data_IF_654540568621
#
_entry.id   IF_654540568621
#
_cell.length_a   1.000
_cell.length_b   1.000
_cell.length_c   1.000
_cell.angle_alpha   90.00
_cell.angle_beta   90.00
_cell.angle_gamma   90.00
#
_symmetry.space_group_name_H-M   'P 1'
#
loop_
_entity.id
_entity.type
_entity.pdbx_description
1 polymer ?
#
# COMPACT_ATOMS: atom_id res chain seq x y z
N UNK A 1 -40.33 1.80 0.30
CA UNK A 1 -40.31 2.85 0.67
C UNK A 1 -39.16 3.58 -0.59
N UNK A 2 -39.89 4.53 -1.27
CA UNK A 2 -38.84 5.41 -2.28
C UNK A 2 -37.54 6.03 -1.61
N UNK A 3 -36.00 5.40 -1.50
CA UNK A 3 -34.97 6.16 -1.00
C UNK A 3 -34.59 6.90 -1.91
N UNK A 4 -35.01 7.34 -2.73
CA UNK A 4 -34.22 8.26 -3.72
C UNK A 4 -35.57 9.34 -4.61
N UNK A 5 -36.08 9.98 -3.76
CA UNK A 5 -37.06 10.60 -3.58
C UNK A 5 -37.45 11.83 -4.79
N UNK A 6 -35.98 12.53 -4.84
CA UNK A 6 -35.84 13.30 -6.03
C UNK A 6 -35.23 12.75 -7.23
N UNK A 7 -35.15 11.66 -7.38
CA UNK A 7 -35.02 11.17 -8.55
C UNK A 7 -35.85 10.43 -9.09
N UNK A 8 -36.66 10.61 -10.41
CA UNK A 8 -37.50 9.32 -11.54
C UNK A 8 -36.14 8.25 -11.75
N UNK A 9 -36.48 7.32 -11.21
CA UNK A 9 -35.66 6.00 -11.72
C UNK A 9 -36.37 5.13 -11.53
N UNK A 10 -36.62 4.07 -13.02
CA UNK A 10 -37.51 3.06 -13.24
C UNK A 10 -37.55 2.17 -11.76
N UNK A 11 -38.89 1.78 -11.39
CA UNK A 11 -39.06 0.68 -10.40
C UNK A 11 -38.32 -0.64 -11.01
N UNK A 12 -38.19 -0.95 -11.88
CA UNK A 12 -37.23 -2.34 -11.99
C UNK A 12 -36.18 -2.20 -11.67
N UNK A 13 -35.29 -1.28 -11.84
CA UNK A 13 -34.20 -0.56 -11.38
C UNK A 13 -34.09 -0.74 -9.92
N UNK A 14 -34.71 0.18 -9.12
CA UNK A 14 -34.80 0.28 -8.02
C UNK A 14 -35.23 -1.14 -7.33
N UNK A 15 -35.81 -2.30 -7.75
CA UNK A 15 -35.88 -3.57 -7.11
C UNK A 15 -34.90 -4.58 -7.31
N UNK A 16 -34.18 -4.11 -8.73
CA UNK A 16 -32.71 -4.84 -8.92
C UNK A 16 -31.76 -4.32 -7.65
N UNK A 17 -31.83 -3.56 -7.77
CA UNK A 17 -30.49 -2.88 -6.90
C UNK A 17 -30.85 -3.34 -5.83
N UNK A 18 -31.78 -3.24 -4.71
CA UNK A 18 -32.47 -3.97 -3.87
C UNK A 18 -32.24 -5.32 -3.26
N UNK A 19 -32.90 -6.03 -4.66
CA UNK A 19 -32.39 -7.38 -4.53
C UNK A 19 -30.54 -7.67 -4.80
N UNK A 20 -29.84 -6.78 -5.34
CA UNK A 20 -28.40 -7.23 -5.43
C UNK A 20 -27.51 -6.61 -4.01
N UNK A 21 -28.23 -5.53 -3.23
CA UNK A 21 -27.65 -5.29 -1.84
C UNK A 21 -28.14 -6.88 -0.74
N UNK A 22 -29.55 -7.43 -1.03
CA UNK A 22 -29.72 -8.20 0.04
C UNK A 22 -28.76 -9.47 -0.33
N UNK A 23 -28.42 -9.48 -1.53
CA UNK A 23 -27.25 -10.85 -2.07
C UNK A 23 -25.96 -10.62 -1.34
N UNK A 24 -25.75 -9.12 -1.56
CA UNK A 24 -23.86 -8.46 -1.14
C UNK A 24 -24.15 -8.75 0.46
N UNK A 25 -25.19 -8.75 1.56
CA UNK A 25 -25.33 -8.59 2.89
C UNK A 25 -24.59 -9.33 3.65
N UNK A 26 -24.09 -10.18 3.04
CA UNK A 26 -23.15 -11.26 3.75
C UNK A 26 -21.87 -10.97 3.86
N UNK A 27 -21.51 -10.29 2.32
CA UNK A 27 -19.89 -10.08 2.25
C UNK A 27 -19.89 -8.46 3.06
N UNK A 28 -21.07 -7.95 3.16
CA UNK A 28 -20.76 -6.37 3.32
C UNK A 28 -20.56 -6.88 4.97
N UNK A 29 -21.52 -7.57 6.03
CA UNK A 29 -21.29 -7.98 7.07
C UNK A 29 -19.72 -8.04 7.73
N UNK A 30 -18.78 -8.63 6.67
CA UNK A 30 -17.49 -8.89 6.85
C UNK A 30 -16.83 -7.73 6.90
N UNK A 31 -16.80 -7.44 5.85
CA UNK A 31 -16.26 -6.56 5.44
C UNK A 31 -16.39 -5.32 6.62
N UNK A 32 -17.39 -5.31 7.00
CA UNK A 32 -17.88 -4.02 8.63
C UNK A 32 -17.03 -4.47 9.68
N UNK A 33 -16.96 -5.75 10.02
CA UNK A 33 -16.15 -6.48 10.81
C UNK A 33 -14.34 -5.80 10.83
N UNK A 34 -14.03 -5.98 9.71
CA UNK A 34 -12.71 -5.36 9.37
C UNK A 34 -12.69 -3.88 9.01
N UNK A 35 -13.64 -3.66 8.65
CA UNK A 35 -13.25 -1.83 8.95
C UNK A 35 -13.51 -1.80 10.46
N UNK A 36 -14.68 -1.90 11.07
CA UNK A 36 -14.39 -1.73 12.92
C UNK A 36 -13.15 -1.67 13.12
N UNK A 37 -12.29 -3.32 13.05
CA UNK A 37 -11.14 -3.29 14.09
C UNK A 37 -9.85 -2.48 13.18
N UNK A 38 -9.77 -1.90 12.07
CA UNK A 38 -9.24 -1.13 11.38
C UNK A 38 -8.87 0.51 11.48
N UNK A 39 -10.41 0.71 12.21
CA UNK A 39 -11.00 1.62 12.57
C UNK A 39 -10.38 2.16 13.70
N UNK A 40 -10.71 0.93 14.95
CA UNK A 40 -9.89 1.15 16.42
C UNK A 40 -8.67 1.24 16.40
N UNK A 41 -8.00 0.71 15.39
CA UNK A 41 -6.59 0.79 15.27
C UNK A 41 -6.16 1.93 14.86
N UNK A 42 -6.74 2.75 14.08
CA UNK A 42 -6.04 4.04 13.49
C UNK A 42 -6.25 5.17 14.41
N UNK A 43 -7.58 4.77 15.26
CA UNK A 43 -7.95 5.87 16.50
C UNK A 43 -7.24 5.77 17.54
N UNK A 44 -6.51 4.72 17.87
CA UNK A 44 -5.36 3.90 18.92
C UNK A 44 -4.43 5.02 18.62
N UNK A 45 -3.61 4.24 17.23
CA UNK A 45 -2.38 5.33 16.67
C UNK A 45 -2.62 6.63 16.67
N UNK A 46 -3.27 7.20 16.85
CA UNK A 46 -3.51 8.88 16.50
C UNK A 46 -3.64 9.24 17.80
N UNK A 47 -4.42 8.60 19.23
CA UNK A 47 -4.24 9.12 20.09
C UNK A 47 -2.96 8.89 20.96
N UNK A 48 -2.02 7.31 20.80
CA UNK A 48 -0.83 7.52 21.33
C UNK A 48 0.07 8.37 20.76
N UNK A 49 0.06 8.54 19.43
CA UNK A 49 1.10 9.78 19.03
C UNK A 49 0.82 11.55 19.88
N UNK A 50 -0.51 11.61 20.20
CA UNK A 50 -1.52 12.72 20.60
C UNK A 50 -1.45 13.89 19.75
N UNK A 51 -2.35 12.95 18.64
CA UNK A 51 -3.02 13.73 17.39
C UNK A 51 -3.80 15.23 18.45
N UNK A 52 -3.65 16.54 17.46
CA UNK A 52 -4.31 17.65 18.48
C UNK A 52 -4.14 18.71 16.77
N UNK A 53 -4.98 19.55 17.04
CA UNK A 53 -5.24 20.95 16.22
C UNK A 53 -4.24 21.27 15.74
N UNK A 54 -2.80 21.34 17.15
CA UNK A 54 -1.81 22.36 16.66
C UNK A 54 -1.01 21.51 15.31
N UNK A 55 -1.33 20.04 15.28
CA UNK A 55 -0.32 19.28 14.26
C UNK A 55 -1.00 19.99 12.66
N UNK A 56 -2.08 20.37 12.45
CA UNK A 56 -2.74 20.73 11.12
C UNK A 56 -2.16 22.20 10.88
N UNK A 57 -1.60 22.94 11.19
CA UNK A 57 -1.32 24.14 11.31
C UNK A 57 -0.21 24.44 10.24
N UNK A 58 -0.40 25.12 9.06
CA UNK A 58 0.37 24.84 7.91
C UNK A 58 2.21 25.44 8.93
N UNK A 59 2.95 25.02 8.03
CA UNK A 59 4.59 24.89 8.40
C UNK A 59 5.56 25.64 6.98
N UNK A 60 6.31 26.16 7.48
CA UNK A 60 7.64 26.51 6.55
C UNK A 60 7.67 25.12 5.16
N UNK A 61 7.49 24.33 5.38
CA UNK A 61 7.88 23.03 4.91
C UNK A 61 9.65 22.38 4.95
N UNK A 62 10.46 23.49 5.76
CA UNK A 62 11.68 23.16 5.18
C UNK A 62 12.22 21.88 6.88
N UNK A 63 11.41 21.51 7.34
CA UNK A 63 11.51 20.24 8.58
C UNK A 63 11.74 20.88 9.69
N UNK A 64 12.14 22.25 9.75
CA UNK A 64 12.13 22.33 10.81
C UNK A 64 11.21 22.66 11.79
N UNK A 65 11.14 21.67 13.20
CA UNK A 65 9.70 22.03 14.37
C UNK A 65 8.39 21.37 13.44
N UNK A 66 8.88 21.14 12.29
CA UNK A 66 7.54 20.67 11.68
C UNK A 66 6.37 19.21 12.18
N UNK A 67 6.16 19.82 13.37
CA UNK A 67 5.79 19.08 14.66
C UNK A 67 4.11 17.98 13.70
N UNK A 68 3.23 18.51 12.53
CA UNK A 68 2.72 17.79 11.77
C UNK A 68 3.37 16.68 11.02
N UNK A 69 4.21 16.87 10.11
CA UNK A 69 4.88 15.52 10.03
C UNK A 69 5.30 14.64 10.67
N UNK A 70 6.30 15.29 11.95
CA UNK A 70 6.72 14.42 12.31
C UNK A 70 5.72 13.37 13.53
N UNK A 71 4.48 13.97 13.76
CA UNK A 71 3.57 13.03 14.31
C UNK A 71 2.61 12.13 13.63
N UNK A 72 2.95 12.11 12.05
CA UNK A 72 2.13 11.76 10.98
C UNK A 72 3.15 10.21 10.63
N UNK A 73 4.61 10.39 10.76
CA UNK A 73 5.34 8.92 10.50
C UNK A 73 4.80 8.60 12.04
N UNK A 74 4.95 8.95 13.16
CA UNK A 74 4.53 8.34 14.34
C UNK A 74 3.37 7.31 14.16
N UNK A 75 1.88 8.16 13.62
CA UNK A 75 0.56 7.95 13.66
C UNK A 75 0.99 6.48 12.41
N UNK A 76 1.28 6.08 11.51
CA UNK A 76 2.05 5.54 10.61
C UNK A 76 2.43 4.43 10.91
N UNK A 77 3.77 4.80 11.49
CA UNK A 77 4.51 3.67 12.52
C UNK A 77 3.87 2.80 13.08
N UNK A 78 3.00 3.06 14.21
CA UNK A 78 1.88 2.87 15.04
C UNK A 78 0.38 2.04 14.47
N UNK A 79 0.21 2.64 13.57
CA UNK A 79 -0.93 1.86 12.29
C UNK A 79 -0.16 0.68 11.84
N UNK A 80 0.96 0.49 11.54
CA UNK A 80 1.42 -0.56 10.71
C UNK A 80 2.23 -1.37 11.57
N UNK A 81 2.26 -1.11 12.69
CA UNK A 81 3.44 -1.90 13.77
C UNK A 81 4.75 -2.10 13.47
N UNK A 82 4.97 -0.53 12.85
CA UNK A 82 6.87 -0.74 12.18
C UNK A 82 7.54 0.39 13.16
N UNK A 83 8.91 -0.11 13.16
CA UNK A 83 9.53 1.04 14.15
C UNK A 83 9.30 2.49 13.77
N UNK A 84 9.77 2.70 12.77
CA UNK A 84 9.76 3.64 12.12
C UNK A 84 8.73 3.92 10.62
N UNK A 85 8.29 5.53 10.13
CA UNK A 85 7.62 5.45 8.74
C UNK A 85 8.35 6.92 8.49
N UNK A 86 8.20 7.01 6.88
CA UNK A 86 8.68 8.39 6.30
C UNK A 86 7.71 8.58 5.46
N UNK A 87 6.78 9.77 5.77
CA UNK A 87 5.31 10.17 5.47
C UNK A 87 5.65 11.37 4.51
N UNK A 88 5.46 11.70 3.34
CA UNK A 88 5.82 13.10 2.72
C UNK A 88 5.15 13.36 1.23
N UNK A 89 4.46 13.86 1.22
CA UNK A 89 3.94 14.36 -0.18
C UNK A 89 4.89 14.65 -1.27
N UNK A 90 6.36 14.53 -0.87
CA UNK A 90 7.29 14.53 -1.93
C UNK A 90 7.28 13.30 -2.80
N UNK A 91 6.94 12.15 -2.22
CA UNK A 91 6.47 11.21 -2.74
C UNK A 91 5.51 11.15 -3.61
N UNK A 92 5.46 11.29 -4.81
CA UNK A 92 4.47 11.75 -5.91
C UNK A 92 3.33 10.37 -6.21
N UNK A 93 3.87 9.40 -6.02
CA UNK A 93 3.65 8.30 -6.33
C UNK A 93 3.80 6.72 -5.61
N UNK A 94 3.17 5.59 -5.70
CA UNK A 94 3.51 4.03 -5.09
C UNK A 94 4.42 3.94 -5.71
N UNK A 95 4.90 3.63 -7.03
CA UNK A 95 5.92 3.63 -7.68
C UNK A 95 7.19 4.31 -7.64
N UNK A 96 7.37 5.85 -7.15
CA UNK A 96 8.25 6.39 -6.37
C UNK A 96 8.28 5.86 -5.13
N UNK A 97 7.85 5.94 -4.25
CA UNK A 97 8.19 5.03 -2.99
C UNK A 97 8.33 4.10 -3.12
N UNK A 98 8.42 2.77 -3.91
CA UNK A 98 9.37 1.59 -4.21
C UNK A 98 10.40 1.95 -4.80
N UNK A 99 10.21 2.97 -5.41
CA UNK A 99 12.02 2.97 -5.92
C UNK A 99 12.80 3.40 -4.98
N UNK A 100 12.17 4.58 -4.27
CA UNK A 100 13.32 5.15 -3.06
C UNK A 100 13.50 4.17 -2.50
N UNK A 101 13.06 3.12 -1.74
CA UNK A 101 12.79 2.23 -0.81
C UNK A 101 14.00 1.33 -1.27
N UNK A 102 13.76 0.93 -2.80
CA UNK A 102 14.65 -0.24 -3.09
C UNK A 102 16.13 0.08 -3.65
N UNK A 103 16.41 1.62 -3.93
CA UNK A 103 17.59 2.08 -4.17
C UNK A 103 18.36 2.62 -2.92
N UNK A 104 17.27 2.67 -1.59
CA UNK A 104 17.97 3.06 -0.40
C UNK A 104 18.00 1.97 0.29
N UNK A 105 17.57 0.69 -0.10
CA UNK A 105 18.00 -0.40 0.82
C UNK A 105 19.44 -1.37 0.00
N UNK A 106 19.15 -1.69 -1.34
CA UNK A 106 19.96 -2.43 -2.38
C UNK A 106 21.47 -1.35 -2.23
N UNK A 107 22.25 -2.50 -2.80
CA UNK A 107 23.72 -1.87 -3.40
C UNK A 107 24.15 -2.69 -4.65
N UNK A 108 24.85 -2.13 -5.31
CA UNK A 108 25.56 -3.46 -5.87
C UNK A 108 26.28 -3.94 -6.10
N UNK A 109 25.96 -5.70 -6.61
CA UNK A 109 25.60 -7.17 -6.45
C UNK A 109 25.02 -7.71 -5.46
N UNK A 110 23.74 -6.62 -4.70
CA UNK A 110 22.67 -7.66 -4.26
C UNK A 110 21.92 -8.37 -5.19
N UNK A 111 21.00 -9.42 -4.71
CA UNK A 111 19.68 -10.10 -5.17
C UNK A 111 18.51 -9.29 -4.75
N UNK A 112 17.60 -8.65 -5.95
CA UNK A 112 16.45 -8.87 -5.34
C UNK A 112 15.56 -10.09 -5.63
N UNK A 113 14.74 -10.65 -4.38
CA UNK A 113 13.61 -11.81 -4.79
C UNK A 113 12.61 -11.31 -4.65
N UNK A 114 11.61 -11.21 -5.60
CA UNK A 114 10.46 -11.11 -5.87
C UNK A 114 9.51 -12.10 -5.89
N UNK A 115 8.76 -12.43 -4.49
CA UNK A 115 8.03 -14.22 -3.76
C UNK A 115 7.02 -13.84 -4.54
N UNK A 116 6.38 -13.14 -4.98
CA UNK A 116 4.43 -13.25 -5.23
C UNK A 116 4.08 -12.92 -6.81
N UNK A 117 5.50 -13.31 -7.66
CA UNK A 117 5.35 -13.42 -9.40
C UNK A 117 6.01 -12.17 -10.07
N UNK A 118 5.53 -12.07 -10.75
CA UNK A 118 6.16 -10.67 -11.80
C UNK A 118 5.46 -9.24 -11.06
N UNK A 119 5.89 -8.47 -10.98
CA UNK A 119 5.64 -7.05 -10.41
C UNK A 119 5.25 -6.44 -11.29
N UNK A 120 4.38 -5.12 -10.97
CA UNK A 120 3.19 -4.49 -11.90
C UNK A 120 4.28 -3.48 -12.86
N UNK A 121 3.51 -3.59 -13.77
CA UNK A 121 4.09 -2.97 -15.05
C UNK A 121 5.18 -1.88 -14.91
N UNK A 122 4.95 -0.76 -14.08
CA UNK A 122 5.85 0.39 -13.54
C UNK A 122 6.73 0.26 -12.64
N UNK A 123 7.16 -1.11 -11.77
CA UNK A 123 8.04 -1.68 -11.63
C UNK A 123 9.00 -2.07 -12.04
N UNK A 124 8.78 -2.94 -13.31
CA UNK A 124 9.32 -3.06 -13.85
C UNK A 124 10.93 -2.77 -14.85
N UNK A 125 10.01 -1.65 -15.16
CA UNK A 125 11.38 -0.30 -15.42
C UNK A 125 12.04 -0.19 -14.45
N UNK A 126 11.87 0.33 -13.43
CA UNK A 126 12.59 0.40 -12.78
C UNK A 126 13.35 -0.70 -11.82
N UNK A 127 12.86 -1.89 -12.22
CA UNK A 127 13.88 -3.34 -11.72
C UNK A 127 14.98 -3.38 -13.34
N UNK A 128 14.64 -2.89 -14.24
CA UNK A 128 15.19 -3.15 -15.87
C UNK A 128 15.11 -4.73 -16.47
N UNK A 129 13.28 -5.15 -16.39
CA UNK A 129 13.23 -6.09 -16.80
C UNK A 129 12.74 -5.77 -18.13
N UNK A 130 12.52 -4.91 -18.87
CA UNK A 130 11.45 -4.82 -20.23
C UNK A 130 12.75 -4.70 -21.09
N UNK A 131 13.65 -5.32 -21.19
CA UNK A 131 14.64 -5.75 -22.26
C UNK A 131 15.51 -5.00 -23.34
N UNK A 132 15.19 -4.17 -22.41
CA UNK A 132 16.04 -2.46 -23.24
C UNK A 132 17.03 -2.08 -22.52
N UNK A 133 17.87 -0.96 -22.63
CA UNK A 133 18.97 -0.30 -22.21
C UNK A 133 17.43 0.42 -21.19
N UNK A 134 18.03 0.62 -19.90
CA UNK A 134 17.14 1.04 -18.59
C UNK A 134 17.92 1.79 -18.06
N UNK A 135 18.53 3.49 -18.17
CA UNK A 135 19.04 3.73 -17.66
C UNK A 135 18.84 4.16 -16.91
N UNK A 136 19.60 4.25 -15.70
CA UNK A 136 18.84 4.46 -13.81
C UNK A 136 18.32 3.07 -13.44
N UNK A 137 18.13 2.17 -14.03
CA UNK A 137 17.23 0.52 -13.52
C UNK A 137 18.24 -0.16 -12.31
N UNK A 138 18.05 -0.24 -11.29
CA UNK A 138 18.66 -1.60 -10.32
C UNK A 138 19.30 -2.32 -11.23
N UNK A 139 18.86 -3.18 -12.36
CA UNK A 139 20.12 -3.51 -12.81
C UNK A 139 21.28 -2.68 -14.07
N UNK A 140 21.33 -1.75 -13.78
CA UNK A 140 22.04 -0.93 -14.38
C UNK A 140 22.88 -0.58 -13.30
N UNK A 141 22.50 -0.50 -12.19
CA UNK A 141 23.32 -0.65 -11.13
C UNK A 141 23.78 -1.69 -10.18
N UNK A 142 24.05 -2.53 -11.24
CA UNK A 142 24.44 -4.06 -10.49
C UNK A 142 23.55 -4.86 -9.91
N UNK A 143 22.41 -4.29 -10.17
CA UNK A 143 21.63 -5.40 -8.95
C UNK A 143 20.68 -6.66 -9.44
N UNK A 144 21.37 -7.73 -9.07
CA UNK A 144 20.17 -9.07 -10.00
C UNK A 144 18.51 -9.13 -9.43
N UNK A 145 17.89 -9.44 -10.44
CA UNK A 145 16.76 -9.78 -10.00
C UNK A 145 16.03 -11.08 -10.46
N UNK A 146 15.28 -11.44 -9.23
CA UNK A 146 14.91 -13.07 -9.44
C UNK A 146 13.52 -13.20 -9.08
N UNK A 147 12.54 -14.25 -9.85
CA UNK A 147 11.13 -14.53 -8.78
C UNK A 147 10.68 -15.70 -8.77
N UNK A 148 9.69 -15.56 -7.74
CA UNK A 148 9.16 -16.65 -7.11
C UNK A 148 7.93 -16.54 -8.24
N UNK A 149 6.46 -17.62 -9.27
CA UNK A 149 6.07 -17.28 -9.07
C UNK A 149 4.54 -17.81 -8.18
N UNK A 150 3.54 -17.22 -8.21
CA UNK A 150 2.82 -17.70 -7.25
C UNK A 150 2.50 -18.77 -7.64
N UNK A 151 1.91 -20.01 -7.14
CA UNK A 151 1.02 -21.42 -7.15
C UNK A 151 -0.40 -21.20 -8.13
N UNK A 152 -0.84 -22.35 -9.00
CA UNK A 152 -1.96 -21.78 -9.60
C UNK A 152 -3.18 -21.91 -8.72
N UNK A 153 -3.16 -21.64 -7.75
CA UNK A 153 -4.35 -21.22 -6.51
C UNK A 153 -3.98 -19.74 -6.10
N UNK A 154 -3.23 -19.24 -6.89
CA UNK A 154 -2.56 -18.07 -6.02
C UNK A 154 -1.98 -17.36 -4.95
N UNK A 155 -1.62 -19.05 -4.09
CA UNK A 155 -1.01 -18.67 -2.94
C UNK A 155 0.58 -18.64 -3.62
N UNK A 156 1.57 -18.01 -2.15
CA UNK A 156 2.69 -17.94 -2.51
C UNK A 156 3.64 -19.35 -1.81
N UNK A 157 4.25 -19.33 -2.92
CA UNK A 157 5.16 -20.97 -2.89
C UNK A 157 6.13 -20.77 -2.10
N UNK A 158 6.06 -21.09 -0.29
CA UNK A 158 6.80 -21.36 0.59
C UNK A 158 8.06 -22.22 0.37
N UNK A 159 7.15 -23.17 -0.34
CA UNK A 159 8.81 -23.97 -0.61
C UNK A 159 9.98 -23.72 -1.47
N UNK A 160 9.78 -23.27 -2.66
CA UNK A 160 10.68 -22.39 -3.35
C UNK A 160 11.07 -21.28 -3.18
N UNK A 161 10.37 -20.59 -1.82
CA UNK A 161 11.13 -19.32 -1.33
C UNK A 161 12.35 -20.22 -0.35
N UNK A 162 12.24 -20.92 0.48
CA UNK A 162 13.03 -21.52 1.62
C UNK A 162 14.16 -22.10 0.55
N UNK A 163 14.00 -22.51 -0.41
CA UNK A 163 15.47 -23.18 -1.77
C UNK A 163 16.11 -22.10 -1.85
N UNK A 164 15.45 -20.60 -2.10
CA UNK A 164 15.94 -19.55 -2.63
C UNK A 164 16.36 -18.73 -1.54
N UNK A 165 16.51 -18.73 -0.37
CA UNK A 165 16.73 -17.81 0.68
C UNK A 165 17.64 -18.38 0.80
N UNK A 166 18.83 -18.47 0.84
CA UNK A 166 20.26 -18.79 1.68
C UNK A 166 21.02 -17.81 2.15
N UNK A 167 21.01 -18.14 3.83
CA UNK A 167 21.47 -17.13 4.36
C UNK A 167 22.87 -16.46 4.05
#
# INVERSE_FOLDING_TARGET
>A
MNIYPYFHIDPKLLEAAQRAEELAQPQFQSIEAVQRYNQQKMLAAFNKAGVSESHFVGSTGYGYGDRGRDVLDQVYAAAFGAEDALVRHNFVSGTHTLTVALFGMLRPGDKMLCVTGTPYDTIQGVIGMNGREEPGSLKEFGIQYEQIDLRPDGTPDLEAMEERITP
#
